data_IF_050482215659
#
_entry.id   IF_050482215659
#
_cell.length_a   1.000
_cell.length_b   1.000
_cell.length_c   1.000
_cell.angle_alpha   90.00
_cell.angle_beta   90.00
_cell.angle_gamma   90.00
#
_symmetry.space_group_name_H-M   'P 1'
#
loop_
_entity.id
_entity.type
_entity.pdbx_description
1 polymer ?
#
# COMPACT_ATOMS: atom_id res chain seq x y z
N UNK A 1 -20.03 -3.17 19.49
CA UNK A 1 -18.79 -1.85 19.17
C UNK A 1 -17.80 -2.01 18.08
N UNK A 2 -18.18 -1.11 17.13
CA UNK A 2 -18.01 -1.18 16.01
C UNK A 2 -16.38 -1.65 15.78
N UNK A 3 -16.10 -2.46 14.74
CA UNK A 3 -15.07 -3.55 14.46
C UNK A 3 -14.41 -2.87 12.97
N UNK A 4 -14.42 -1.41 12.33
CA UNK A 4 -13.92 -0.62 11.83
C UNK A 4 -13.10 0.11 12.54
N UNK A 5 -11.88 -0.01 12.62
CA UNK A 5 -10.62 0.72 13.32
C UNK A 5 -9.88 1.51 12.32
N UNK A 6 -9.27 2.70 12.09
CA UNK A 6 -8.50 2.88 10.83
C UNK A 6 -7.40 2.24 10.63
N UNK A 7 -6.98 2.24 9.72
CA UNK A 7 -5.98 1.70 8.81
C UNK A 7 -4.55 1.62 9.45
N UNK A 8 -4.38 -0.07 9.97
CA UNK A 8 -3.34 0.43 10.84
C UNK A 8 -2.35 -0.34 9.61
N UNK A 9 -1.06 -0.60 9.58
CA UNK A 9 0.18 -1.09 9.55
C UNK A 9 1.24 -1.72 10.91
N UNK A 10 1.40 -2.87 10.88
CA UNK A 10 2.23 -3.35 11.83
C UNK A 10 3.97 -3.71 11.32
N UNK A 11 4.81 -2.99 11.45
CA UNK A 11 6.00 -2.96 10.81
C UNK A 11 6.28 -4.41 11.56
N UNK A 12 7.33 -5.12 10.27
CA UNK A 12 7.72 -6.29 10.58
C UNK A 12 9.32 -6.37 11.02
N UNK A 13 9.91 -5.35 10.65
CA UNK A 13 11.15 -5.07 11.41
C UNK A 13 11.06 -4.47 12.58
N UNK A 14 10.35 -3.43 12.94
CA UNK A 14 10.22 -2.60 14.54
C UNK A 14 9.21 -3.08 15.28
N UNK A 15 8.09 -4.11 14.77
CA UNK A 15 6.65 -4.47 15.53
C UNK A 15 6.13 -3.14 15.76
N UNK A 16 6.25 -2.15 15.33
CA UNK A 16 5.85 -0.48 15.68
C UNK A 16 4.30 -0.30 14.82
N UNK A 17 3.13 0.10 15.41
CA UNK A 17 2.37 0.04 14.84
C UNK A 17 2.40 1.44 13.65
N UNK A 18 1.89 1.82 12.42
CA UNK A 18 1.74 2.90 12.20
C UNK A 18 0.41 2.96 11.83
N UNK A 19 -0.52 3.88 11.56
CA UNK A 19 -1.53 4.37 11.11
C UNK A 19 -1.67 5.26 9.92
N UNK A 20 -1.87 5.46 8.49
CA UNK A 20 -2.27 5.81 7.47
C UNK A 20 -2.74 7.27 8.03
N UNK A 21 -2.44 8.33 7.26
CA UNK A 21 -2.53 10.04 7.26
C UNK A 21 -2.27 10.21 5.95
N UNK A 22 -3.16 11.66 6.09
CA UNK A 22 -3.50 12.45 4.50
C UNK A 22 -3.16 13.91 4.39
N UNK A 23 -2.26 14.45 4.59
CA UNK A 23 -2.06 15.90 4.40
C UNK A 23 -1.92 16.23 3.21
N UNK A 24 -3.08 17.56 2.87
CA UNK A 24 -3.36 17.99 1.75
C UNK A 24 -2.50 19.68 1.39
N UNK A 25 -1.66 19.53 0.79
CA UNK A 25 -0.88 20.82 0.66
C UNK A 25 -1.30 21.50 -1.09
N UNK A 26 -2.60 22.44 -1.04
CA UNK A 26 -2.81 22.77 -2.13
C UNK A 26 -3.65 21.92 -3.00
N UNK A 27 -3.81 21.79 -3.93
CA UNK A 27 -3.86 20.54 -4.89
C UNK A 27 -3.73 19.57 -5.02
N UNK A 28 -1.80 19.14 -3.70
CA UNK A 28 -1.77 17.78 -3.58
C UNK A 28 -1.96 17.05 -2.05
N UNK A 29 -2.34 15.92 -2.45
CA UNK A 29 -2.35 14.54 -1.31
C UNK A 29 -1.55 13.98 -1.12
N UNK A 30 -0.75 14.37 0.11
CA UNK A 30 0.48 13.75 0.68
C UNK A 30 0.03 12.36 1.32
N UNK A 31 0.32 11.27 1.28
CA UNK A 31 -0.35 10.16 2.15
C UNK A 31 0.89 9.49 3.31
N UNK A 32 0.77 9.57 4.16
CA UNK A 32 2.09 8.84 4.69
C UNK A 32 2.10 8.41 6.33
N UNK A 33 2.86 7.26 6.82
CA UNK A 33 2.58 6.83 7.80
C UNK A 33 2.77 7.58 9.29
N UNK A 34 2.19 7.34 10.46
CA UNK A 34 2.65 7.94 12.09
C UNK A 34 2.22 7.19 12.71
N UNK A 35 2.94 7.03 14.10
CA UNK A 35 2.63 6.72 14.72
C UNK A 35 1.41 7.38 15.50
N UNK A 36 1.00 8.36 15.52
CA UNK A 36 -0.11 8.85 16.57
C UNK A 36 -1.41 7.71 15.32
N UNK A 37 -2.35 7.96 16.55
CA UNK A 37 -3.91 6.86 15.43
C UNK A 37 -5.00 8.24 15.07
N UNK A 38 -4.76 9.81 16.03
CA UNK A 38 -5.70 10.48 15.61
C UNK A 38 -6.03 11.10 14.35
N UNK A 39 -6.56 10.72 13.59
CA UNK A 39 -7.05 11.96 11.83
C UNK A 39 -6.20 10.85 11.14
N UNK A 40 -6.34 8.97 11.64
CA UNK A 40 -5.94 8.60 10.52
C UNK A 40 -7.34 8.10 10.24
N UNK A 41 -7.07 7.59 8.39
CA UNK A 41 -7.77 7.22 7.44
C UNK A 41 -8.05 5.62 7.46
N UNK A 42 -9.14 5.23 7.38
CA UNK A 42 -9.25 4.30 7.55
C UNK A 42 -8.98 3.17 5.86
N UNK A 43 -9.30 3.81 5.26
CA UNK A 43 -9.04 3.04 3.33
C UNK A 43 -7.91 3.63 2.67
N UNK A 44 -7.10 2.73 2.21
CA UNK A 44 -6.01 2.66 1.49
C UNK A 44 -6.54 3.24 0.19
N UNK A 45 -5.60 4.50 -0.61
CA UNK A 45 -6.27 4.98 -2.17
C UNK A 45 -5.66 3.94 -2.87
N UNK A 46 -6.49 3.52 -3.56
CA UNK A 46 -6.91 2.49 -5.04
C UNK A 46 -5.32 3.21 -6.22
N UNK A 47 -4.94 1.91 -6.42
CA UNK A 47 -3.55 2.00 -6.82
C UNK A 47 -2.59 2.39 -6.09
N UNK A 48 -2.55 2.60 -4.89
CA UNK A 48 -1.59 2.50 -4.15
C UNK A 48 -0.90 0.90 -3.29
N UNK A 49 0.10 0.45 -2.54
CA UNK A 49 -0.21 -0.31 -2.16
C UNK A 49 1.26 -0.02 -1.08
N UNK A 50 1.25 -0.89 0.39
CA UNK A 50 2.36 -0.22 1.41
C UNK A 50 3.47 -1.60 1.07
N UNK A 51 4.36 -0.65 1.32
CA UNK A 51 5.72 -1.26 1.52
C UNK A 51 6.78 -0.49 2.15
N UNK A 52 7.27 -1.62 3.27
CA UNK A 52 8.11 -1.46 4.37
C UNK A 52 9.54 -1.21 4.06
N UNK A 53 10.29 -0.16 3.92
CA UNK A 53 11.64 0.21 4.01
C UNK A 53 12.70 -0.93 4.71
N UNK A 54 13.60 -1.88 4.04
CA UNK A 54 14.25 -2.59 5.08
C UNK A 54 15.11 -2.26 5.56
N UNK A 55 15.74 -0.96 5.47
CA UNK A 55 16.64 -0.22 6.10
C UNK A 55 15.86 0.07 7.39
N UNK A 56 15.22 1.27 7.40
CA UNK A 56 14.32 1.79 8.53
C UNK A 56 13.26 1.20 9.28
N UNK A 57 12.41 0.12 8.75
CA UNK A 57 11.43 -0.36 9.01
C UNK A 57 10.05 0.45 8.97
N UNK A 58 10.49 1.63 8.27
CA UNK A 58 9.22 2.49 8.10
C UNK A 58 8.56 2.05 7.06
N UNK A 59 6.56 1.94 7.02
CA UNK A 59 6.04 2.08 6.02
C UNK A 59 5.67 3.22 5.20
N UNK A 60 5.51 3.11 4.00
CA UNK A 60 5.56 4.37 2.59
C UNK A 60 4.42 3.56 1.86
N UNK A 61 4.20 4.45 0.81
CA UNK A 61 2.72 4.04 -0.10
C UNK A 61 3.92 4.12 -1.42
N UNK A 62 3.73 3.20 -2.02
CA UNK A 62 3.91 3.00 -3.70
C UNK A 62 2.55 2.97 -4.76
N UNK A 63 3.05 3.43 -5.54
CA UNK A 63 1.96 3.08 -7.03
C UNK A 63 1.84 2.21 -7.00
N UNK A 64 0.88 1.29 -6.78
CA UNK A 64 0.82 0.12 -8.33
C UNK A 64 0.89 0.59 -9.33
N UNK A 65 1.62 0.37 -9.73
CA UNK A 65 2.05 0.50 -11.50
C UNK A 65 1.30 -0.96 -11.82
N UNK A 66 -0.48 -0.47 -12.42
CA UNK A 66 -0.72 -1.60 -13.34
C UNK A 66 -0.36 -1.93 -14.43
N UNK A 67 0.47 -2.79 -14.58
CA UNK A 67 1.02 -3.43 -15.16
C UNK A 67 -0.13 -4.85 -15.64
N UNK A 68 -0.92 -4.17 -15.92
CA UNK A 68 -2.57 -4.81 -16.27
C UNK A 68 -2.57 -4.88 -17.79
N UNK A 69 -2.23 -4.06 -18.74
CA UNK A 69 -2.15 -4.64 -20.13
C UNK A 69 -1.50 -5.18 -20.99
N UNK A 70 -0.11 -5.59 -20.34
CA UNK A 70 0.52 -6.66 -20.73
C UNK A 70 0.02 -8.17 -20.47
N UNK A 71 -0.64 -8.53 -19.83
CA UNK A 71 -0.45 -9.68 -19.37
C UNK A 71 -1.97 -10.14 -20.22
N UNK A 72 -2.60 -9.82 -21.34
CA UNK A 72 -3.82 -10.53 -22.35
C UNK A 72 -2.81 -10.88 -23.52
N UNK A 73 -1.57 -10.72 -24.01
CA UNK A 73 -0.92 -11.47 -24.43
C UNK A 73 0.19 -12.45 -24.38
N UNK A 74 -0.17 -13.22 -23.82
CA UNK A 74 0.53 -15.02 -23.64
C UNK A 74 -0.56 -15.58 -24.16
N UNK A 75 -0.21 -16.02 -25.66
CA UNK A 75 -0.68 -17.30 -26.24
C UNK A 75 0.18 -18.27 -26.01
N UNK A 76 0.01 -19.45 -25.01
CA UNK A 76 0.05 -20.47 -24.38
C UNK A 76 0.22 -21.03 -26.00
N UNK A 77 1.95 -21.43 -25.58
CA UNK A 77 2.32 -22.53 -26.72
C UNK A 77 2.23 -23.99 -26.20
N UNK A 78 1.64 -24.77 -26.49
CA UNK A 78 1.31 -25.93 -25.84
C UNK A 78 2.47 -26.92 -26.38
N UNK A 79 2.93 -27.80 -25.51
CA UNK A 79 4.09 -28.50 -26.56
C UNK A 79 3.27 -29.93 -27.11
N UNK A 80 3.76 -29.52 -28.51
CA UNK A 80 3.83 -30.43 -29.57
C UNK A 80 4.97 -31.52 -29.29
N UNK A 81 5.07 -32.58 -28.28
CA UNK A 81 5.91 -33.69 -28.26
C UNK A 81 5.66 -34.34 -29.40
N UNK A 82 6.56 -34.40 -30.76
CA UNK A 82 6.50 -35.42 -31.76
C UNK A 82 8.09 -36.74 -31.38
#
# INVERSE_FOLDING_TARGET
MGLFGPFVYKSKKTGQKYWLHVKVKGNSKIFYFSKDPADAIFDLPWGYEVVENPKTGLPFLRKKTSFGFFSIFKPKQESEKK
#
